data_IF_669722353898
#
_entry.id   IF_669722353898
#
_cell.length_a   1.000
_cell.length_b   1.000
_cell.length_c   1.000
_cell.angle_alpha   90.00
_cell.angle_beta   90.00
_cell.angle_gamma   90.00
#
_symmetry.space_group_name_H-M   'P 1'
#
loop_
_entity.id
_entity.type
_entity.pdbx_description
1 polymer ?
#
# COMPACT_ATOMS: atom_id res chain seq x y z
N UNK A 1 14.73 16.32 5.32
CA UNK A 1 12.38 16.38 4.61
C UNK A 1 11.92 15.54 4.93
N UNK A 2 11.10 15.85 5.58
CA UNK A 2 9.52 14.36 5.40
C UNK A 2 9.27 14.70 4.32
N UNK A 3 9.09 13.71 3.65
CA UNK A 3 8.69 13.14 2.13
C UNK A 3 7.56 12.47 2.33
N UNK A 4 6.23 12.74 1.31
CA UNK A 4 5.08 12.27 1.42
C UNK A 4 5.13 10.86 0.53
N UNK A 5 4.21 9.65 1.11
CA UNK A 5 4.64 7.95 0.73
C UNK A 5 4.43 8.47 -0.61
N UNK A 6 5.01 7.58 -1.43
CA UNK A 6 3.89 7.76 -2.98
C UNK A 6 3.22 5.91 -3.25
N UNK A 7 2.24 6.12 -3.88
CA UNK A 7 1.54 5.00 -4.31
C UNK A 7 1.86 4.21 -5.98
N UNK A 8 2.77 3.34 -5.92
CA UNK A 8 2.76 2.72 -7.05
C UNK A 8 2.04 1.37 -7.42
N UNK A 9 0.95 1.57 -8.25
CA UNK A 9 -0.06 0.24 -8.59
C UNK A 9 0.89 -0.47 -9.56
N UNK A 10 0.98 -1.65 -9.49
CA UNK A 10 1.56 -2.51 -9.99
C UNK A 10 1.07 -3.48 -11.01
N UNK A 11 -0.43 -3.76 -10.14
CA UNK A 11 -1.38 -4.33 -11.36
C UNK A 11 -2.54 -3.57 -11.44
N UNK A 12 -3.47 -4.21 -12.78
CA UNK A 12 -5.10 -3.33 -12.54
C UNK A 12 -5.49 -4.18 -11.42
N UNK A 13 -6.76 -3.82 -10.86
CA UNK A 13 -7.63 -4.32 -9.64
C UNK A 13 -8.65 -5.10 -10.65
N UNK A 14 -8.67 -6.15 -9.75
CA UNK A 14 -9.21 -7.18 -9.77
C UNK A 14 -10.70 -7.03 -10.46
N UNK A 15 -11.52 -6.68 -9.70
CA UNK A 15 -12.53 -6.62 -9.30
C UNK A 15 -13.18 -4.68 -9.28
N UNK A 16 -13.97 -4.46 -9.08
CA UNK A 16 -14.81 -3.18 -8.54
C UNK A 16 -14.45 -3.35 -6.92
N UNK A 17 -14.55 -4.24 -6.15
CA UNK A 17 -14.13 -3.85 -4.89
C UNK A 17 -12.95 -3.94 -4.57
N UNK A 18 -11.62 -4.34 -5.15
CA UNK A 18 -10.24 -4.08 -4.91
C UNK A 18 -10.08 -2.49 -5.59
N UNK A 19 -10.61 -2.22 -6.68
CA UNK A 19 -10.42 -0.40 -7.46
C UNK A 19 -10.98 0.06 -6.54
N UNK A 20 -12.09 -0.04 -5.41
CA UNK A 20 -12.43 0.99 -4.30
C UNK A 20 -11.55 0.94 -3.45
N UNK A 21 -10.76 -0.56 -2.93
CA UNK A 21 -10.02 -0.21 -2.00
C UNK A 21 -8.70 0.01 -2.08
N UNK A 22 -8.12 0.40 -3.27
CA UNK A 22 -7.29 0.88 -4.22
C UNK A 22 -7.29 2.39 -4.24
N UNK A 23 -8.91 2.87 -4.49
CA UNK A 23 -9.04 4.45 -4.57
C UNK A 23 -8.93 5.02 -3.07
N UNK A 24 -9.42 3.79 -1.93
CA UNK A 24 -9.23 4.64 -0.36
C UNK A 24 -8.02 4.42 0.07
N UNK A 25 -7.00 3.22 -0.30
CA UNK A 25 -5.45 3.94 -0.31
C UNK A 25 -5.00 5.21 -1.01
N UNK A 26 -5.27 5.05 -1.99
CA UNK A 26 -4.73 6.60 -2.77
C UNK A 26 -4.92 7.72 -2.12
N UNK A 27 -6.43 7.40 -1.19
CA UNK A 27 -7.00 8.64 -0.39
C UNK A 27 -6.23 9.00 0.73
N UNK A 28 -5.77 7.45 1.43
CA UNK A 28 -5.08 7.58 3.07
C UNK A 28 -3.95 7.84 2.59
N UNK A 29 -3.12 8.04 1.64
CA UNK A 29 -1.78 8.34 1.08
C UNK A 29 -1.81 9.77 1.13
N UNK A 30 -2.70 10.88 0.42
CA UNK A 30 -3.05 11.64 0.04
C UNK A 30 -3.11 12.76 1.41
N UNK A 31 -4.30 11.58 1.99
CA UNK A 31 -4.65 12.83 3.22
C UNK A 31 -3.19 12.80 4.94
N UNK A 32 -2.56 11.56 4.55
CA UNK A 32 -1.29 11.08 5.41
C UNK A 32 -0.46 12.21 5.81
N UNK A 33 -0.20 12.68 6.75
CA UNK A 33 1.06 13.77 7.17
C UNK A 33 1.86 13.21 6.82
N UNK A 34 3.49 14.15 6.24
CA UNK A 34 4.54 13.08 6.06
C UNK A 34 5.11 12.54 7.53
N UNK A 35 4.98 11.24 7.27
CA UNK A 35 5.54 9.99 8.18
C UNK A 35 7.09 10.28 8.73
N UNK A 36 7.62 9.91 9.27
CA UNK A 36 9.01 9.97 9.78
C UNK A 36 9.54 8.36 9.34
N UNK A 37 8.01 7.46 9.68
CA UNK A 37 8.69 6.07 9.19
C UNK A 37 7.39 5.42 8.46
N UNK A 38 7.38 4.73 7.25
CA UNK A 38 6.83 4.18 6.58
C UNK A 38 5.73 3.09 6.97
N UNK A 39 6.29 2.34 8.19
CA UNK A 39 6.07 1.07 8.69
C UNK A 39 4.77 1.37 9.49
N UNK A 40 4.52 2.61 10.08
CA UNK A 40 3.68 3.57 10.41
C UNK A 40 2.24 3.40 9.69
N UNK A 41 2.21 3.06 8.45
CA UNK A 41 1.27 2.82 7.46
C UNK A 41 0.56 1.58 7.69
N UNK A 42 1.49 0.43 7.68
CA UNK A 42 1.18 -1.06 7.57
C UNK A 42 0.16 -1.54 7.76
N UNK A 43 -0.31 -1.08 9.25
CA UNK A 43 -1.63 -1.21 9.91
C UNK A 43 -2.79 -0.90 9.31
N UNK A 44 -2.73 0.27 8.46
CA UNK A 44 -3.82 0.90 7.90
C UNK A 44 -3.99 0.31 6.54
N UNK A 45 -2.95 0.17 6.11
CA UNK A 45 -2.88 -0.69 4.79
C UNK A 45 -3.34 -2.54 5.03
N UNK A 46 -3.03 -2.78 5.97
CA UNK A 46 -3.45 -4.35 6.40
C UNK A 46 -5.63 -4.17 6.36
N UNK A 47 -5.25 -2.99 7.57
CA UNK A 47 -6.86 -2.86 7.52
C UNK A 47 -7.88 -2.65 6.00
N UNK A 48 -7.16 -2.11 5.11
CA UNK A 48 -8.05 -2.07 3.73
C UNK A 48 -7.51 -3.38 3.11
N UNK A 49 -6.38 -3.89 3.22
CA UNK A 49 -6.29 -5.35 2.47
C UNK A 49 -6.37 -6.34 2.92
N UNK A 50 -6.89 -7.05 3.85
CA UNK A 50 -7.10 -8.06 4.96
C UNK A 50 -6.61 -9.61 4.68
N UNK A 51 -6.11 -9.95 5.12
CA UNK A 51 -5.57 -11.33 5.57
C UNK A 51 -7.01 -12.39 5.00
N UNK A 52 -7.01 -13.57 4.99
CA UNK A 52 -6.27 -14.16 4.28
C UNK A 52 -6.53 -13.81 2.45
N UNK A 53 -7.19 -12.61 1.76
CA UNK A 53 -7.21 -12.53 0.49
C UNK A 53 -6.16 -11.93 -0.13
N UNK A 54 -4.92 -10.90 1.00
CA UNK A 54 -4.07 -10.00 0.52
C UNK A 54 -3.20 -10.82 1.65
N UNK A 55 -2.10 -10.63 1.33
CA UNK A 55 -0.75 -10.08 2.00
C UNK A 55 0.19 -9.00 1.82
N UNK A 56 0.06 -8.57 2.97
CA UNK A 56 0.73 -6.82 3.24
C UNK A 56 2.01 -6.87 4.21
N UNK A 57 3.19 -6.89 3.10
CA UNK A 57 4.67 -6.75 4.06
C UNK A 57 5.27 -5.59 4.07
N UNK A 58 5.95 -5.31 4.85
CA UNK A 58 6.76 -3.95 5.03
C UNK A 58 8.26 -4.07 4.86
N UNK A 59 8.73 -4.11 4.17
CA UNK A 59 10.45 -3.81 4.16
C UNK A 59 11.15 -2.33 4.11
N UNK A 60 11.52 -2.02 5.41
CA UNK A 60 13.06 -0.87 5.47
C UNK A 60 12.04 0.21 5.05
N UNK A 61 12.15 0.32 3.91
CA UNK A 61 11.71 2.17 3.39
C UNK A 61 10.52 1.77 2.12
N UNK A 62 9.80 -0.09 2.18
CA UNK A 62 8.55 0.18 0.85
C UNK A 62 7.86 -0.83 2.22
N UNK A 63 6.21 -0.86 1.46
CA UNK A 63 5.17 -1.49 1.91
C UNK A 63 4.89 -1.70 0.22
N UNK A 64 4.55 -3.74 0.77
CA UNK A 64 4.23 -4.52 -0.91
C UNK A 64 3.12 -5.12 -0.28
N UNK A 65 2.24 -4.72 -1.00
CA UNK A 65 0.94 -5.92 -1.43
C UNK A 65 0.98 -6.64 -2.72
N UNK A 66 0.35 -8.20 -2.19
CA UNK A 66 -0.22 -9.27 -3.17
C UNK A 66 -1.84 -10.06 -2.52
N UNK A 67 -2.04 -10.58 -4.09
CA UNK A 67 -3.27 -11.30 -3.86
C UNK A 67 -2.75 -12.82 -3.49
N UNK A 68 -3.05 -13.18 -2.25
CA UNK A 68 -2.98 -14.50 -1.79
C UNK A 68 -2.55 -15.49 -3.06
N UNK A 69 -3.25 -15.36 -3.74
CA UNK A 69 -3.47 -16.21 -4.67
C UNK A 69 -2.29 -15.82 -5.84
N UNK A 70 -1.55 -15.27 -6.15
CA UNK A 70 -0.64 -14.31 -6.82
C UNK A 70 0.43 -13.69 -6.49
N UNK A 71 1.21 -14.43 -6.87
CA UNK A 71 2.60 -13.55 -6.31
C UNK A 71 3.01 -12.53 -6.50
N UNK A 72 2.46 -11.85 -7.49
CA UNK A 72 3.16 -10.50 -8.55
C UNK A 72 2.52 -9.69 -7.22
N UNK A 73 3.38 -8.49 -6.87
CA UNK A 73 2.73 -7.34 -6.29
C UNK A 73 1.26 -6.61 -7.25
N UNK A 74 0.81 -6.26 -6.35
CA UNK A 74 -0.78 -5.64 -6.47
C UNK A 74 -0.69 -4.30 -6.83
N UNK A 75 0.62 -3.54 -5.22
CA UNK A 75 0.82 -2.10 -5.34
C UNK A 75 1.85 -2.21 -4.20
N UNK A 76 2.89 -1.03 -4.33
CA UNK A 76 3.88 -0.76 -3.53
C UNK A 76 3.77 0.85 -3.42
N UNK A 77 3.95 1.31 -1.76
CA UNK A 77 4.27 2.23 -0.97
C UNK A 77 5.34 2.69 -1.18
N UNK A 78 6.10 3.59 -1.36
CA UNK A 78 7.68 3.87 -1.57
C UNK A 78 7.32 5.16 -0.31
N UNK A 79 8.74 5.13 0.29
CA UNK A 79 9.32 5.99 0.47
C UNK A 79 10.03 7.00 -0.39
N UNK A 80 10.27 8.31 -0.89
CA UNK A 80 10.98 9.51 -1.27
C UNK A 80 12.52 9.03 -0.39
N UNK A 81 13.16 7.89 -0.42
CA UNK A 81 14.55 8.03 -0.28
C UNK A 81 15.58 8.00 -1.82
N UNK A 82 16.05 8.84 -2.58
CA UNK A 82 16.57 8.63 -3.48
C UNK A 82 17.56 10.09 -3.33
#
# INVERSE_FOLDING_TARGET
MLQLPELRQEQPARDEAEAARLTQLAQLMTTTAPLPDLRDLAPAVRQLFPEPTYEVGCGGSHIWLHRADDPRRLACILDHYQ
#
